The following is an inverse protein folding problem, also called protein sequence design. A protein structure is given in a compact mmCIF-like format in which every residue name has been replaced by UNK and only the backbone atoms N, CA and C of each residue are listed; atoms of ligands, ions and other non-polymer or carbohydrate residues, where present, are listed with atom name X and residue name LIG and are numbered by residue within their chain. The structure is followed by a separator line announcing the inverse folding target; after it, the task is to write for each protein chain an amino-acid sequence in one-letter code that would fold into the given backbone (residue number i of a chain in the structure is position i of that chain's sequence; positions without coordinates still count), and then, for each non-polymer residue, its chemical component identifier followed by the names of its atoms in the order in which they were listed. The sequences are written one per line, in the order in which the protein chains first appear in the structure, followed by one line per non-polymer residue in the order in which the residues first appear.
data_IF_091780064692
#
_entry.id   IF_091780064692
#
_cell.length_a   1.000
_cell.length_b   1.000
_cell.length_c   1.000
_cell.angle_alpha   90.00
_cell.angle_beta   90.00
_cell.angle_gamma   90.00
#
_symmetry.space_group_name_H-M   'P 1'
#
loop_
_entity.id
_entity.type
_entity.pdbx_description
1 polymer ?
2 non-polymer ?
3 non-polymer ?
4 water ?
#
# COMPACT_ATOMS: atom_id res chain seq x y z
N UNK A 3 8.87 -20.00 -10.75
CA UNK A 3 8.75 -18.56 -10.37
C UNK A 3 9.89 -17.77 -10.99
N UNK A 4 10.87 -18.47 -11.55
CA UNK A 4 11.93 -17.83 -12.30
C UNK A 4 11.52 -17.65 -13.77
N UNK A 5 11.59 -16.41 -14.21
CA UNK A 5 11.31 -16.08 -15.62
C UNK A 5 12.62 -15.76 -16.36
N UNK A 6 12.89 -16.45 -17.48
CA UNK A 6 14.07 -16.21 -18.30
C UNK A 6 13.95 -14.88 -19.04
N UNK A 7 15.04 -14.23 -19.23
CA UNK A 7 14.97 -12.96 -19.94
C UNK A 7 14.33 -13.11 -21.32
N UNK A 8 14.46 -14.29 -21.94
CA UNK A 8 13.95 -14.46 -23.29
C UNK A 8 12.41 -14.51 -23.29
N UNK A 9 11.85 -14.60 -22.09
CA UNK A 9 10.42 -14.79 -21.92
C UNK A 9 9.68 -13.48 -21.70
N UNK A 10 10.43 -12.37 -21.73
CA UNK A 10 9.89 -11.02 -21.50
C UNK A 10 10.21 -10.09 -22.67
N UNK A 11 9.28 -9.20 -23.00
CA UNK A 11 9.63 -8.08 -23.84
C UNK A 11 9.15 -6.81 -23.22
N UNK A 12 9.91 -5.72 -23.41
CA UNK A 12 9.59 -4.43 -22.82
C UNK A 12 9.07 -3.51 -23.91
N UNK A 13 7.89 -2.95 -23.71
CA UNK A 13 7.19 -2.16 -24.74
C UNK A 13 7.27 -0.67 -24.48
N UNK A 14 6.85 -0.26 -23.30
CA UNK A 14 6.96 1.14 -22.98
C UNK A 14 7.17 1.37 -21.53
N UNK A 15 7.99 2.36 -21.20
CA UNK A 15 8.21 2.74 -19.82
C UNK A 15 6.98 3.47 -19.32
N UNK A 16 6.45 3.06 -18.17
CA UNK A 16 5.24 3.70 -17.65
C UNK A 16 5.47 4.60 -16.43
N UNK A 17 6.55 4.35 -15.70
CA UNK A 17 6.88 5.25 -14.59
C UNK A 17 7.84 4.63 -13.60
N UNK A 18 8.01 5.28 -12.46
CA UNK A 18 8.96 4.85 -11.41
C UNK A 18 8.20 4.54 -10.12
N UNK A 19 8.52 3.40 -9.53
CA UNK A 19 7.95 2.97 -8.27
C UNK A 19 9.06 2.61 -7.28
N UNK A 20 8.66 1.97 -6.19
CA UNK A 20 9.61 1.54 -5.17
C UNK A 20 10.67 0.70 -5.88
N UNK A 21 11.95 1.02 -5.70
CA UNK A 21 13.06 0.20 -6.20
C UNK A 21 13.41 0.44 -7.65
N UNK A 22 12.57 1.08 -8.45
CA UNK A 22 13.01 1.41 -9.81
C UNK A 22 11.93 1.60 -10.85
N UNK A 23 12.30 1.50 -12.12
CA UNK A 23 11.41 1.85 -13.23
C UNK A 23 10.51 0.70 -13.62
N UNK A 24 9.33 1.04 -14.11
CA UNK A 24 8.33 0.02 -14.49
C UNK A 24 7.94 0.18 -15.97
N UNK A 25 7.84 -0.95 -16.67
CA UNK A 25 7.50 -0.95 -18.10
C UNK A 25 6.25 -1.76 -18.28
N UNK A 26 5.44 -1.38 -19.29
CA UNK A 26 4.44 -2.26 -19.85
C UNK A 26 5.16 -3.23 -20.76
N UNK A 27 4.81 -4.51 -20.70
CA UNK A 27 5.46 -5.48 -21.59
C UNK A 27 4.63 -6.73 -21.75
N UNK A 28 5.22 -7.77 -22.34
CA UNK A 28 4.55 -9.05 -22.49
C UNK A 28 5.39 -10.15 -21.91
N UNK A 29 4.71 -11.20 -21.47
CA UNK A 29 5.34 -12.36 -20.88
C UNK A 29 4.93 -13.58 -21.71
N UNK A 30 5.92 -14.31 -22.24
CA UNK A 30 5.71 -15.38 -23.24
C UNK A 30 4.65 -16.40 -22.84
N UNK A 31 3.72 -16.68 -23.74
CA UNK A 31 2.66 -17.65 -23.55
C UNK A 31 1.75 -17.40 -22.34
N UNK A 32 1.83 -16.18 -21.80
CA UNK A 32 1.20 -15.85 -20.52
C UNK A 32 0.26 -14.64 -20.60
N UNK A 33 0.78 -13.43 -20.61
CA UNK A 33 -0.06 -12.24 -20.67
C UNK A 33 0.73 -10.97 -20.91
N UNK A 34 0.02 -9.88 -21.07
CA UNK A 34 0.58 -8.58 -20.84
C UNK A 34 0.88 -8.39 -19.36
N UNK A 35 1.97 -7.72 -19.06
CA UNK A 35 2.46 -7.63 -17.68
C UNK A 35 3.06 -6.24 -17.41
N UNK A 36 3.23 -5.91 -16.13
CA UNK A 36 4.15 -4.85 -15.73
C UNK A 36 5.47 -5.47 -15.32
N UNK A 37 6.56 -4.80 -15.65
CA UNK A 37 7.88 -5.33 -15.31
C UNK A 37 8.65 -4.25 -14.62
N UNK A 38 9.12 -4.52 -13.39
CA UNK A 38 9.90 -3.51 -12.67
C UNK A 38 11.34 -3.94 -12.72
N UNK A 39 12.19 -3.04 -13.18
CA UNK A 39 13.62 -3.27 -13.19
C UNK A 39 14.22 -2.70 -11.92
N UNK A 40 14.79 -3.57 -11.09
CA UNK A 40 15.29 -3.15 -9.78
C UNK A 40 16.58 -2.35 -9.94
N UNK A 41 16.60 -1.12 -9.46
CA UNK A 41 17.85 -0.35 -9.50
C UNK A 41 18.96 -0.83 -8.58
N UNK A 42 20.17 -0.82 -9.10
CA UNK A 42 21.33 -1.18 -8.31
C UNK A 42 21.37 -0.38 -7.00
N UNK A 43 21.55 -1.09 -5.89
CA UNK A 43 21.78 -0.43 -4.61
C UNK A 43 20.51 -0.20 -3.78
N UNK A 44 19.33 -0.30 -4.41
CA UNK A 44 18.07 0.03 -3.71
C UNK A 44 17.50 -1.13 -2.87
N UNK A 45 17.78 -2.38 -3.26
CA UNK A 45 17.08 -3.54 -2.70
C UNK A 45 18.08 -4.56 -2.19
N UNK A 46 17.73 -5.19 -1.06
CA UNK A 46 18.41 -6.39 -0.63
C UNK A 46 17.96 -7.57 -1.47
N UNK A 47 18.62 -7.77 -2.61
CA UNK A 47 18.10 -8.65 -3.66
C UNK A 47 18.09 -10.11 -3.24
N UNK A 48 19.15 -10.56 -2.59
CA UNK A 48 19.20 -11.98 -2.20
C UNK A 48 18.09 -12.30 -1.20
N UNK A 49 17.86 -11.39 -0.25
CA UNK A 49 16.78 -11.58 0.74
C UNK A 49 15.44 -11.67 0.01
N UNK A 50 15.20 -10.76 -0.93
CA UNK A 50 13.93 -10.79 -1.65
C UNK A 50 13.76 -12.08 -2.45
N UNK A 51 14.83 -12.49 -3.13
CA UNK A 51 14.79 -13.72 -3.93
C UNK A 51 14.41 -14.94 -3.08
N UNK A 52 14.92 -15.00 -1.85
CA UNK A 52 14.52 -16.09 -0.95
C UNK A 52 13.03 -16.10 -0.65
N UNK A 53 12.39 -14.94 -0.68
CA UNK A 53 10.99 -14.80 -0.26
C UNK A 53 10.04 -14.85 -1.45
N UNK A 54 10.57 -14.78 -2.67
CA UNK A 54 9.74 -14.53 -3.86
C UNK A 54 8.73 -15.66 -4.09
N UNK A 55 9.15 -16.90 -3.89
CA UNK A 55 8.25 -18.02 -4.15
C UNK A 55 7.03 -18.03 -3.26
N UNK A 56 7.24 -17.74 -1.98
CA UNK A 56 6.13 -17.60 -1.03
C UNK A 56 5.29 -16.32 -1.25
N UNK A 57 5.92 -15.26 -1.74
CA UNK A 57 5.15 -14.07 -2.08
C UNK A 57 4.22 -14.32 -3.26
N UNK A 58 4.66 -15.15 -4.19
CA UNK A 58 3.84 -15.48 -5.34
C UNK A 58 2.60 -16.27 -4.94
N UNK A 59 2.70 -17.03 -3.86
CA UNK A 59 1.56 -17.81 -3.38
C UNK A 59 0.46 -16.94 -2.77
N UNK A 60 0.80 -15.69 -2.46
CA UNK A 60 -0.25 -14.77 -2.08
C UNK A 60 -1.03 -14.35 -3.32
N UNK A 61 -2.34 -14.60 -3.32
CA UNK A 61 -3.12 -14.39 -4.50
C UNK A 61 -4.55 -14.00 -4.10
N UNK A 62 -4.96 -12.79 -4.44
CA UNK A 62 -6.28 -12.28 -4.09
C UNK A 62 -6.64 -11.20 -5.10
N UNK A 63 -7.92 -11.07 -5.44
CA UNK A 63 -8.37 -10.15 -6.47
C UNK A 63 -8.03 -8.69 -6.15
N UNK A 64 -7.80 -8.38 -4.87
CA UNK A 64 -7.49 -7.01 -4.46
C UNK A 64 -6.03 -6.84 -3.99
N UNK A 65 -5.16 -7.78 -4.38
CA UNK A 65 -3.71 -7.62 -4.19
C UNK A 65 -3.06 -7.72 -5.56
N UNK A 66 -2.09 -6.87 -5.82
CA UNK A 66 -1.28 -7.00 -7.03
C UNK A 66 -0.52 -8.31 -7.07
N UNK A 67 -0.78 -9.10 -8.12
CA UNK A 67 -0.24 -10.47 -8.21
C UNK A 67 1.20 -10.46 -8.74
N UNK A 68 2.14 -10.96 -7.92
CA UNK A 68 3.49 -11.27 -8.41
C UNK A 68 3.48 -12.52 -9.29
N UNK A 69 3.99 -12.39 -10.52
CA UNK A 69 3.98 -13.52 -11.47
C UNK A 69 5.33 -14.24 -11.50
N UNK A 70 6.40 -13.52 -11.18
CA UNK A 70 7.71 -14.14 -11.13
C UNK A 70 8.84 -13.14 -11.11
N UNK A 71 10.06 -13.67 -11.14
CA UNK A 71 11.26 -12.86 -11.07
C UNK A 71 12.26 -13.25 -12.15
N UNK A 72 12.81 -12.26 -12.85
CA UNK A 72 13.83 -12.50 -13.84
C UNK A 72 15.16 -12.16 -13.20
N UNK A 73 16.00 -13.17 -12.98
CA UNK A 73 17.21 -12.94 -12.18
C UNK A 73 18.51 -13.44 -12.82
N UNK A 74 18.46 -13.89 -14.06
CA UNK A 74 19.65 -14.46 -14.68
C UNK A 74 20.80 -13.45 -14.73
N UNK A 75 20.46 -12.18 -14.90
CA UNK A 75 21.45 -11.13 -15.15
C UNK A 75 21.05 -9.89 -14.36
N UNK A 76 22.02 -9.09 -13.94
CA UNK A 76 21.72 -7.81 -13.31
C UNK A 76 21.38 -6.80 -14.40
N UNK A 77 20.38 -5.94 -14.17
CA UNK A 77 19.58 -5.85 -12.93
C UNK A 77 18.42 -6.83 -12.98
N UNK A 78 17.95 -7.24 -11.82
CA UNK A 78 16.86 -8.22 -11.79
C UNK A 78 15.53 -7.50 -12.01
N UNK A 79 14.51 -8.26 -12.39
CA UNK A 79 13.20 -7.69 -12.70
C UNK A 79 12.12 -8.44 -11.94
N UNK A 80 11.13 -7.73 -11.44
CA UNK A 80 9.90 -8.38 -10.93
C UNK A 80 8.76 -8.16 -11.92
N UNK A 81 7.95 -9.21 -12.10
CA UNK A 81 6.86 -9.19 -13.09
C UNK A 81 5.53 -9.38 -12.37
N UNK A 82 4.57 -8.50 -12.69
CA UNK A 82 3.23 -8.59 -12.11
C UNK A 82 2.13 -8.37 -13.13
N UNK A 83 0.91 -8.55 -12.68
CA UNK A 83 -0.24 -8.16 -13.46
C UNK A 83 -0.16 -6.69 -13.78
N UNK A 84 -0.72 -6.30 -14.92
CA UNK A 84 -0.72 -4.90 -15.34
C UNK A 84 -1.99 -4.17 -14.88
N UNK A 85 -1.79 -2.98 -14.29
CA UNK A 85 -2.89 -2.12 -13.84
C UNK A 85 -2.80 -0.80 -14.59
N UNK A 86 -3.91 -0.39 -15.20
CA UNK A 86 -3.89 0.67 -16.21
C UNK A 86 -3.74 2.10 -15.69
N UNK A 87 -4.21 2.38 -14.48
CA UNK A 87 -4.41 3.77 -14.05
C UNK A 87 -3.52 4.24 -12.90
N UNK A 88 -2.40 3.57 -12.67
CA UNK A 88 -1.35 4.16 -11.84
C UNK A 88 -1.63 4.09 -10.34
N UNK A 89 -1.02 5.01 -9.60
CA UNK A 89 -1.13 5.06 -8.13
C UNK A 89 -2.47 5.68 -7.73
N UNK A 90 -3.08 5.11 -6.68
CA UNK A 90 -4.32 5.66 -6.13
C UNK A 90 -4.14 7.11 -5.71
N UNK A 91 -3.00 7.44 -5.10
CA UNK A 91 -2.73 8.82 -4.70
C UNK A 91 -2.85 9.84 -5.86
N UNK A 92 -2.13 9.57 -6.94
CA UNK A 92 -2.18 10.41 -8.13
C UNK A 92 -3.55 10.40 -8.75
N UNK A 93 -4.18 9.24 -8.75
CA UNK A 93 -5.51 9.08 -9.37
C UNK A 93 -6.54 9.99 -8.67
N UNK A 94 -6.51 10.03 -7.34
CA UNK A 94 -7.41 10.91 -6.59
C UNK A 94 -7.06 12.37 -6.84
N UNK A 95 -5.76 12.67 -6.82
CA UNK A 95 -5.33 14.06 -6.90
C UNK A 95 -5.69 14.66 -8.24
N UNK A 96 -5.49 13.88 -9.29
CA UNK A 96 -5.71 14.43 -10.63
C UNK A 96 -7.20 14.57 -10.95
N UNK A 97 -8.05 13.88 -10.21
CA UNK A 97 -9.49 13.90 -10.50
C UNK A 97 -10.30 14.43 -9.33
N UNK A 98 -9.64 15.23 -8.52
CA UNK A 98 -10.28 15.80 -7.35
C UNK A 98 -11.53 16.60 -7.75
N UNK A 99 -12.63 16.37 -7.04
CA UNK A 99 -13.90 17.03 -7.37
C UNK A 99 -14.86 16.15 -8.16
N UNK A 100 -14.36 15.03 -8.68
CA UNK A 100 -15.19 14.21 -9.58
C UNK A 100 -15.84 12.99 -8.92
N UNK A 101 -15.30 12.55 -7.79
CA UNK A 101 -15.67 11.25 -7.21
C UNK A 101 -16.82 11.41 -6.26
N UNK A 102 -17.81 10.53 -6.37
CA UNK A 102 -18.89 10.46 -5.36
C UNK A 102 -18.37 9.82 -4.07
N UNK A 103 -18.93 10.21 -2.93
CA UNK A 103 -18.52 9.59 -1.66
C UNK A 103 -18.64 8.07 -1.72
N UNK A 104 -19.67 7.55 -2.42
CA UNK A 104 -19.82 6.09 -2.54
C UNK A 104 -18.66 5.40 -3.25
N UNK A 105 -18.10 6.08 -4.24
CA UNK A 105 -16.98 5.54 -5.00
C UNK A 105 -15.72 5.52 -4.10
N UNK A 106 -15.51 6.61 -3.39
CA UNK A 106 -14.44 6.71 -2.38
C UNK A 106 -14.53 5.59 -1.32
N UNK A 107 -15.73 5.37 -0.79
CA UNK A 107 -15.91 4.27 0.15
C UNK A 107 -15.58 2.95 -0.53
N UNK A 108 -15.96 2.81 -1.79
CA UNK A 108 -15.72 1.53 -2.45
C UNK A 108 -14.23 1.25 -2.63
N UNK A 109 -13.46 2.30 -2.87
CA UNK A 109 -12.01 2.15 -2.95
C UNK A 109 -11.46 1.67 -1.61
N UNK A 110 -11.96 2.23 -0.52
CA UNK A 110 -11.48 1.81 0.79
C UNK A 110 -11.85 0.37 1.03
N UNK A 111 -13.04 -0.04 0.60
CA UNK A 111 -13.41 -1.46 0.74
C UNK A 111 -12.49 -2.40 -0.04
N UNK A 112 -12.09 -2.02 -1.25
CA UNK A 112 -11.21 -2.90 -2.03
C UNK A 112 -9.91 -3.13 -1.25
N UNK A 113 -9.35 -2.04 -0.75
CA UNK A 113 -8.14 -2.08 0.06
C UNK A 113 -8.36 -2.94 1.29
N UNK A 114 -9.47 -2.71 2.00
CA UNK A 114 -9.78 -3.47 3.18
C UNK A 114 -9.86 -4.96 2.89
N UNK A 115 -10.41 -5.33 1.74
CA UNK A 115 -10.54 -6.73 1.41
C UNK A 115 -9.19 -7.38 1.18
N UNK A 116 -8.32 -6.68 0.44
CA UNK A 116 -6.95 -7.19 0.25
C UNK A 116 -6.20 -7.31 1.57
N UNK A 117 -6.37 -6.31 2.44
CA UNK A 117 -5.69 -6.34 3.75
C UNK A 117 -6.24 -7.46 4.65
N UNK A 118 -7.55 -7.73 4.56
CA UNK A 118 -8.12 -8.89 5.27
C UNK A 118 -7.48 -10.21 4.86
N UNK A 119 -7.16 -10.34 3.58
CA UNK A 119 -6.55 -11.56 3.10
C UNK A 119 -5.14 -11.66 3.65
N UNK A 120 -4.40 -10.55 3.56
CA UNK A 120 -3.03 -10.51 4.19
C UNK A 120 -3.05 -10.81 5.69
N UNK A 121 -3.96 -10.17 6.41
CA UNK A 121 -4.15 -10.46 7.82
C UNK A 121 -4.35 -11.97 8.07
N UNK A 122 -5.25 -12.60 7.31
CA UNK A 122 -5.52 -14.01 7.54
C UNK A 122 -4.27 -14.84 7.22
N UNK A 123 -3.45 -14.35 6.28
CA UNK A 123 -2.22 -15.07 5.90
C UNK A 123 -1.05 -14.72 6.84
N UNK A 124 -1.32 -13.88 7.82
CA UNK A 124 -0.30 -13.43 8.76
C UNK A 124 0.84 -12.68 8.06
N UNK A 125 0.51 -11.95 7.02
CA UNK A 125 1.48 -11.15 6.30
C UNK A 125 1.24 -9.68 6.64
N UNK A 126 2.32 -9.00 7.05
CA UNK A 126 2.20 -7.60 7.45
C UNK A 126 2.68 -6.73 6.30
N UNK A 127 1.89 -5.74 5.97
CA UNK A 127 2.27 -4.84 4.87
C UNK A 127 3.49 -4.01 5.26
N UNK A 128 3.36 -3.28 6.37
CA UNK A 128 4.37 -2.38 6.95
C UNK A 128 4.41 -0.99 6.40
N UNK A 129 3.81 -0.74 5.27
CA UNK A 129 3.86 0.65 4.76
C UNK A 129 2.69 0.95 3.87
N UNK A 130 1.50 0.58 4.32
CA UNK A 130 0.28 0.77 3.54
C UNK A 130 -0.09 2.25 3.42
N UNK A 131 -0.34 2.72 2.20
CA UNK A 131 -0.64 4.12 1.97
C UNK A 131 -1.22 4.27 0.57
N UNK A 132 -1.90 5.38 0.32
CA UNK A 132 -2.54 5.58 -0.99
C UNK A 132 -1.48 5.49 -2.12
N UNK A 133 -0.26 5.95 -1.79
CA UNK A 133 0.83 5.99 -2.76
C UNK A 133 1.29 4.63 -3.21
N UNK A 134 0.92 3.55 -2.51
CA UNK A 134 1.27 2.23 -3.04
C UNK A 134 0.11 1.32 -3.35
N UNK A 135 -1.07 1.92 -3.45
CA UNK A 135 -2.20 1.23 -4.04
C UNK A 135 -2.28 1.59 -5.51
N UNK A 136 -2.63 0.60 -6.34
CA UNK A 136 -2.72 0.80 -7.79
C UNK A 136 -4.18 0.71 -8.21
N UNK A 137 -4.49 1.37 -9.32
CA UNK A 137 -5.86 1.46 -9.84
C UNK A 137 -5.96 0.76 -11.21
N UNK A 138 -6.89 -0.17 -11.31
CA UNK A 138 -7.08 -0.97 -12.53
C UNK A 138 -8.35 -0.64 -13.28
N UNK A 139 -8.94 -1.65 -13.91
CA UNK A 139 -10.18 -1.47 -14.69
C UNK A 139 -11.32 -1.16 -13.75
N UNK A 140 -12.23 -0.27 -14.17
CA UNK A 140 -13.46 -0.05 -13.41
C UNK A 140 -13.16 0.51 -12.04
N UNK A 141 -11.99 1.13 -11.91
CA UNK A 141 -11.54 1.74 -10.67
C UNK A 141 -11.37 0.74 -9.54
N UNK A 142 -11.09 -0.52 -9.87
CA UNK A 142 -10.67 -1.46 -8.84
C UNK A 142 -9.35 -1.01 -8.23
N UNK A 143 -9.28 -1.08 -6.91
CA UNK A 143 -8.02 -0.76 -6.23
C UNK A 143 -7.37 -2.05 -5.76
N UNK A 144 -6.07 -2.17 -6.01
CA UNK A 144 -5.31 -3.29 -5.46
C UNK A 144 -4.12 -2.86 -4.63
N UNK A 145 -3.91 -3.59 -3.54
CA UNK A 145 -2.77 -3.31 -2.64
C UNK A 145 -1.47 -3.82 -3.24
N UNK A 146 -0.41 -3.01 -3.14
CA UNK A 146 0.90 -3.38 -3.69
C UNK A 146 2.01 -3.11 -2.67
N UNK A 147 3.18 -3.70 -2.91
CA UNK A 147 4.42 -3.44 -2.15
C UNK A 147 4.36 -3.99 -0.72
N UNK A 148 3.43 -4.90 -0.43
CA UNK A 148 3.32 -5.43 0.94
C UNK A 148 4.61 -6.17 1.32
N UNK A 149 5.09 -5.89 2.53
CA UNK A 149 6.31 -6.48 3.06
C UNK A 149 7.61 -5.94 2.51
N UNK A 150 7.53 -5.06 1.50
CA UNK A 150 8.76 -4.74 0.73
C UNK A 150 9.78 -3.89 1.50
N UNK A 151 9.35 -3.22 2.58
CA UNK A 151 10.33 -2.43 3.33
C UNK A 151 11.34 -3.32 4.03
N UNK A 152 11.07 -4.63 4.15
CA UNK A 152 12.06 -5.59 4.66
C UNK A 152 13.33 -5.68 3.78
N UNK A 153 13.24 -5.17 2.56
CA UNK A 153 14.33 -5.27 1.57
C UNK A 153 14.86 -3.92 1.13
N UNK A 154 14.31 -2.84 1.66
CA UNK A 154 14.75 -1.47 1.30
C UNK A 154 16.10 -1.22 1.99
N UNK A 155 17.12 -0.83 1.20
CA UNK A 155 18.46 -0.66 1.79
C UNK A 155 18.73 0.75 2.36
N UNK A 156 17.80 1.66 2.14
CA UNK A 156 17.92 3.02 2.64
C UNK A 156 17.53 3.09 4.12
N UNK A 157 18.54 3.14 4.97
CA UNK A 157 18.31 3.11 6.41
C UNK A 157 17.51 4.32 6.86
N UNK A 158 17.56 5.42 6.11
CA UNK A 158 16.80 6.58 6.53
C UNK A 158 15.30 6.36 6.33
N UNK A 159 14.92 5.37 5.52
CA UNK A 159 13.53 4.99 5.32
C UNK A 159 13.05 3.91 6.28
N UNK A 160 13.94 2.96 6.59
CA UNK A 160 13.51 1.77 7.32
C UNK A 160 13.62 1.90 8.84
N UNK A 161 14.52 2.77 9.29
CA UNK A 161 14.71 3.01 10.72
C UNK A 161 13.68 4.01 11.24
N UNK A 162 13.08 3.73 12.41
CA UNK A 162 12.09 4.64 12.97
C UNK A 162 12.65 6.03 13.21
N UNK A 163 13.95 6.13 13.41
CA UNK A 163 14.56 7.43 13.64
C UNK A 163 15.11 8.06 12.34
N UNK A 164 14.94 7.37 11.21
CA UNK A 164 15.47 7.83 9.93
C UNK A 164 14.78 9.09 9.44
N UNK A 165 15.51 9.89 8.65
CA UNK A 165 14.97 11.16 8.17
C UNK A 165 13.84 11.00 7.17
N UNK A 166 13.75 9.85 6.53
CA UNK A 166 12.68 9.59 5.54
C UNK A 166 11.60 8.60 6.04
N UNK A 167 11.63 8.23 7.32
CA UNK A 167 10.71 7.20 7.83
C UNK A 167 9.27 7.67 7.62
N UNK A 168 8.40 6.80 7.10
CA UNK A 168 7.01 7.13 6.78
C UNK A 168 6.14 7.27 8.03
N UNK A 169 6.50 8.22 8.88
CA UNK A 169 5.86 8.36 10.17
C UNK A 169 4.37 8.69 10.05
N UNK A 170 3.97 9.37 8.98
CA UNK A 170 2.55 9.76 8.81
C UNK A 170 1.57 8.60 8.79
N UNK A 171 2.09 7.41 8.47
CA UNK A 171 1.23 6.22 8.41
C UNK A 171 1.54 5.25 9.54
N UNK A 172 2.47 5.61 10.42
CA UNK A 172 2.90 4.69 11.47
C UNK A 172 2.10 4.80 12.77
N UNK A 173 1.72 3.64 13.34
CA UNK A 173 1.12 3.63 14.68
C UNK A 173 2.21 3.96 15.70
N UNK A 174 1.82 4.35 16.93
CA UNK A 174 2.82 4.74 17.91
C UNK A 174 3.80 3.60 18.21
N UNK A 175 3.37 2.34 18.18
CA UNK A 175 4.34 1.29 18.50
C UNK A 175 5.30 1.00 17.34
N UNK A 176 4.92 1.36 16.12
CA UNK A 176 5.86 1.36 15.01
C UNK A 176 6.84 2.54 15.06
N UNK A 177 6.32 3.75 15.20
CA UNK A 177 7.24 4.89 15.24
C UNK A 177 8.14 4.87 16.48
N UNK A 178 7.69 4.20 17.52
CA UNK A 178 8.49 4.04 18.74
C UNK A 178 9.46 2.87 18.70
N UNK A 179 8.98 1.70 18.26
CA UNK A 179 9.70 0.45 18.45
C UNK A 179 9.82 -0.41 17.18
N UNK A 180 9.26 0.04 16.06
CA UNK A 180 9.18 -0.85 14.90
C UNK A 180 8.49 -2.16 15.25
N UNK A 181 7.45 -2.07 16.07
CA UNK A 181 6.67 -3.23 16.44
C UNK A 181 5.52 -3.41 15.44
N UNK A 182 5.83 -4.05 14.32
CA UNK A 182 4.84 -4.25 13.25
C UNK A 182 3.89 -5.40 13.54
N UNK A 183 2.62 -5.22 13.16
CA UNK A 183 1.60 -6.27 13.27
C UNK A 183 0.45 -5.93 12.33
N UNK A 184 -0.51 -6.84 12.17
CA UNK A 184 -1.68 -6.46 11.37
C UNK A 184 -2.39 -5.25 12.01
N UNK A 185 -2.29 -5.10 13.33
CA UNK A 185 -2.89 -3.92 13.99
C UNK A 185 -2.16 -2.64 13.71
N UNK A 186 -0.86 -2.71 13.45
CA UNK A 186 -0.22 -1.47 12.97
C UNK A 186 -0.60 -1.19 11.52
N UNK A 187 -0.83 -2.23 10.72
CA UNK A 187 -1.41 -2.01 9.34
C UNK A 187 -2.79 -1.36 9.40
N UNK A 188 -3.59 -1.76 10.41
CA UNK A 188 -4.90 -1.16 10.59
C UNK A 188 -4.77 0.35 10.81
N UNK A 189 -3.80 0.80 11.62
CA UNK A 189 -3.58 2.25 11.81
C UNK A 189 -3.30 2.91 10.45
N UNK A 190 -2.39 2.30 9.72
CA UNK A 190 -2.01 2.80 8.39
C UNK A 190 -3.24 2.87 7.50
N UNK A 191 -4.06 1.84 7.56
CA UNK A 191 -5.31 1.81 6.78
C UNK A 191 -6.22 3.00 7.12
N UNK A 192 -6.28 3.39 8.40
CA UNK A 192 -7.07 4.56 8.79
C UNK A 192 -6.56 5.83 8.12
N UNK A 193 -5.25 6.01 8.12
CA UNK A 193 -4.67 7.17 7.39
C UNK A 193 -4.99 7.04 5.90
N UNK A 194 -4.92 5.84 5.33
CA UNK A 194 -5.24 5.70 3.90
C UNK A 194 -6.72 6.11 3.63
N UNK A 195 -7.63 5.72 4.52
CA UNK A 195 -9.05 6.10 4.39
C UNK A 195 -9.13 7.62 4.39
N UNK A 196 -8.38 8.27 5.28
CA UNK A 196 -8.31 9.72 5.29
C UNK A 196 -7.82 10.28 3.96
N UNK A 197 -6.78 9.67 3.39
CA UNK A 197 -6.25 10.07 2.08
C UNK A 197 -7.30 9.96 1.00
N UNK A 198 -8.01 8.84 1.00
CA UNK A 198 -9.03 8.60 -0.01
C UNK A 198 -10.15 9.64 0.13
N UNK A 199 -10.68 9.81 1.34
CA UNK A 199 -11.82 10.72 1.48
C UNK A 199 -11.42 12.18 1.31
N UNK A 200 -10.12 12.45 1.43
CA UNK A 200 -9.59 13.79 1.18
C UNK A 200 -9.10 13.93 -0.28
N UNK A 201 -9.37 12.91 -1.09
CA UNK A 201 -8.96 12.91 -2.50
C UNK A 201 -7.47 13.23 -2.66
N UNK A 202 -6.65 12.54 -1.87
CA UNK A 202 -5.19 12.55 -2.05
C UNK A 202 -4.48 13.76 -1.45
N UNK A 203 -5.13 14.42 -0.51
CA UNK A 203 -4.40 15.41 0.29
C UNK A 203 -3.32 14.73 1.13
N UNK A 204 -2.29 15.49 1.46
CA UNK A 204 -1.19 14.94 2.27
C UNK A 204 -1.61 15.00 3.73
N UNK A 205 -1.55 13.87 4.43
CA UNK A 205 -1.87 13.91 5.88
C UNK A 205 -0.77 14.64 6.69
N UNK A 206 -1.20 15.36 7.74
CA UNK A 206 -0.26 16.13 8.58
C UNK A 206 0.65 17.04 7.72
N UNK A 207 0.05 17.76 6.77
CA UNK A 207 0.86 18.45 5.77
C UNK A 207 1.74 19.49 6.48
N UNK A 208 2.99 19.60 6.09
CA UNK A 208 3.90 20.54 6.76
C UNK A 208 4.15 20.31 8.27
N UNK A 209 3.82 19.13 8.78
CA UNK A 209 4.34 18.70 10.08
C UNK A 209 5.60 17.88 9.87
N UNK A 210 6.64 18.18 10.63
CA UNK A 210 7.87 17.37 10.55
C UNK A 210 7.60 16.01 11.20
N UNK A 211 8.48 15.03 10.99
CA UNK A 211 8.27 13.74 11.64
C UNK A 211 8.11 13.88 13.17
N UNK A 212 8.94 14.74 13.77
CA UNK A 212 8.95 14.83 15.22
C UNK A 212 7.65 15.48 15.68
N UNK A 213 7.15 16.42 14.89
CA UNK A 213 5.86 17.04 15.20
C UNK A 213 4.71 16.06 15.13
N UNK A 214 4.69 15.23 14.09
CA UNK A 214 3.66 14.18 14.00
C UNK A 214 3.67 13.25 15.23
N UNK A 215 4.86 12.81 15.62
CA UNK A 215 5.02 11.95 16.80
C UNK A 215 4.48 12.64 18.05
N UNK A 216 4.88 13.89 18.24
CA UNK A 216 4.39 14.62 19.41
C UNK A 216 2.88 14.81 19.40
N UNK A 217 2.34 15.17 18.24
CA UNK A 217 0.91 15.41 18.09
C UNK A 217 0.14 14.13 18.42
N UNK A 218 0.52 13.03 17.78
CA UNK A 218 -0.19 11.77 17.96
C UNK A 218 -0.10 11.33 19.42
N UNK A 219 1.08 11.48 20.02
CA UNK A 219 1.31 11.05 21.39
C UNK A 219 0.51 11.85 22.41
N UNK A 220 0.15 13.07 22.04
CA UNK A 220 -0.66 13.89 22.92
C UNK A 220 -2.11 13.94 22.50
N UNK A 221 -2.50 13.06 21.58
CA UNK A 221 -3.91 12.81 21.33
C UNK A 221 -4.50 13.45 20.08
N UNK A 222 -3.71 14.25 19.35
CA UNK A 222 -4.18 14.79 18.07
C UNK A 222 -4.47 13.68 17.07
N UNK A 223 -5.51 13.88 16.27
CA UNK A 223 -5.82 12.98 15.15
C UNK A 223 -6.21 13.82 13.93
N UNK A 224 -6.00 13.26 12.74
CA UNK A 224 -6.44 13.89 11.49
C UNK A 224 -7.92 14.32 11.58
N UNK A 225 -8.20 15.53 11.09
CA UNK A 225 -9.58 16.04 11.03
C UNK A 225 -10.47 15.28 10.05
N UNK A 226 -11.78 15.30 10.28
CA UNK A 226 -12.70 14.64 9.36
C UNK A 226 -12.66 15.31 7.98
N UNK A 227 -12.36 14.54 6.92
CA UNK A 227 -12.54 15.01 5.53
C UNK A 227 -14.01 15.36 5.27
N UNK A 228 -14.25 16.43 4.52
CA UNK A 228 -15.64 16.83 4.26
C UNK A 228 -16.47 15.72 3.63
N UNK A 229 -15.84 14.86 2.83
CA UNK A 229 -16.58 13.85 2.09
C UNK A 229 -16.84 12.59 2.89
N UNK A 230 -16.22 12.51 4.08
CA UNK A 230 -16.45 11.36 4.97
C UNK A 230 -17.63 11.63 5.89
N UNK A 231 -18.55 10.69 5.94
CA UNK A 231 -19.66 10.76 6.89
C UNK A 231 -19.14 10.65 8.31
N UNK A 232 -19.96 11.03 9.26
CA UNK A 232 -19.56 10.90 10.65
C UNK A 232 -19.31 9.44 10.99
N UNK A 233 -20.04 8.55 10.35
CA UNK A 233 -19.89 7.13 10.65
C UNK A 233 -18.57 6.63 10.11
N UNK A 234 -18.19 7.14 8.94
CA UNK A 234 -16.95 6.68 8.31
C UNK A 234 -15.76 7.20 9.14
N UNK A 235 -15.88 8.43 9.61
CA UNK A 235 -14.86 9.03 10.44
C UNK A 235 -14.72 8.30 11.80
N UNK A 236 -15.83 7.77 12.33
CA UNK A 236 -15.77 7.01 13.58
C UNK A 236 -14.88 5.78 13.32
N UNK A 237 -15.08 5.14 12.19
CA UNK A 237 -14.29 3.96 11.83
C UNK A 237 -12.80 4.33 11.68
N UNK A 238 -12.50 5.43 10.99
CA UNK A 238 -11.15 5.93 10.91
C UNK A 238 -10.55 6.06 12.31
N UNK A 239 -11.27 6.68 13.22
CA UNK A 239 -10.71 6.92 14.55
C UNK A 239 -10.48 5.64 15.33
N UNK A 240 -11.30 4.63 15.04
CA UNK A 240 -11.07 3.29 15.60
C UNK A 240 -9.70 2.74 15.17
N UNK A 241 -9.29 3.08 13.97
CA UNK A 241 -8.01 2.56 13.47
C UNK A 241 -6.85 3.28 14.16
N UNK A 242 -7.11 4.46 14.71
CA UNK A 242 -6.05 5.25 15.35
C UNK A 242 -6.15 5.18 16.86
N UNK A 243 -6.68 4.09 17.39
CA UNK A 243 -6.60 3.95 18.82
C UNK A 243 -5.18 3.68 19.28
N UNK A 244 -4.81 4.25 20.43
CA UNK A 244 -3.43 4.17 20.86
C UNK A 244 -2.97 2.74 21.06
N UNK A 245 -3.79 1.92 21.70
CA UNK A 245 -3.48 0.50 21.97
C UNK A 245 -3.85 -0.39 20.78
N UNK A 246 -2.89 -1.14 20.24
CA UNK A 246 -3.23 -1.96 19.07
C UNK A 246 -4.38 -2.93 19.38
N UNK A 247 -4.45 -3.46 20.61
CA UNK A 247 -5.52 -4.42 20.96
C UNK A 247 -6.91 -3.82 20.86
N UNK A 248 -7.00 -2.49 20.88
CA UNK A 248 -8.29 -1.81 20.81
C UNK A 248 -8.71 -1.47 19.39
N UNK A 249 -7.77 -1.61 18.44
CA UNK A 249 -8.09 -1.39 17.02
C UNK A 249 -8.82 -2.62 16.46
N UNK A 250 -9.77 -2.41 15.55
CA UNK A 250 -10.44 -3.57 14.94
C UNK A 250 -9.47 -4.32 14.03
N UNK A 251 -9.67 -5.62 13.93
CA UNK A 251 -9.04 -6.35 12.86
C UNK A 251 -9.60 -5.97 11.49
N UNK A 252 -8.83 -6.24 10.44
CA UNK A 252 -9.34 -6.01 9.10
C UNK A 252 -10.61 -6.81 8.84
N UNK A 253 -10.68 -8.02 9.37
CA UNK A 253 -11.92 -8.82 9.21
C UNK A 253 -13.16 -8.09 9.76
N UNK A 254 -12.98 -7.44 10.92
CA UNK A 254 -14.05 -6.68 11.52
C UNK A 254 -14.33 -5.40 10.73
N UNK A 255 -13.27 -4.65 10.37
CA UNK A 255 -13.44 -3.48 9.48
C UNK A 255 -14.22 -3.79 8.22
N UNK A 256 -13.93 -4.94 7.63
CA UNK A 256 -14.48 -5.27 6.31
C UNK A 256 -16.00 -5.40 6.49
N UNK A 257 -16.41 -6.11 7.54
CA UNK A 257 -17.85 -6.25 7.87
C UNK A 257 -18.53 -4.91 8.12
N UNK A 258 -17.87 -4.03 8.89
CA UNK A 258 -18.44 -2.74 9.27
C UNK A 258 -18.58 -1.85 8.06
N UNK A 259 -17.52 -1.77 7.27
CA UNK A 259 -17.51 -0.94 6.08
C UNK A 259 -18.49 -1.43 5.01
N UNK A 260 -18.57 -2.75 4.83
CA UNK A 260 -19.56 -3.35 3.91
C UNK A 260 -20.98 -2.99 4.29
N UNK A 261 -21.32 -3.11 5.58
CA UNK A 261 -22.66 -2.78 6.04
C UNK A 261 -22.94 -1.32 5.73
N UNK A 262 -21.98 -0.43 5.98
CA UNK A 262 -22.21 0.98 5.64
C UNK A 262 -22.45 1.15 4.13
N UNK A 263 -21.61 0.53 3.31
CA UNK A 263 -21.67 0.67 1.85
C UNK A 263 -22.97 0.13 1.27
N UNK A 264 -23.40 -1.03 1.76
CA UNK A 264 -24.52 -1.78 1.14
C UNK A 264 -25.88 -1.35 1.67
N UNK A 265 -25.88 -0.44 2.63
CA UNK A 265 -27.10 0.10 3.15
C UNK A 265 -27.21 1.57 2.78
#
# INVERSE_FOLDING_TARGET
GKWVIDPSELTFVQEIGSGQFGLVHLGYWLNKDKVAIKTIREGAMSEEDFIEEAEVMMKLSHPKLVQLYGVCLEQAPICLVTEFMEHGCLSDYLRTQRGLFAAETLLGMCLDVCEGMAYLEEACVIHRDLAARNCLVGENQVIKVSDFGMTRFVLDDQYTSSTGTKFPVKWASPEVFSFSRYSSKSDVWSFGVLMWEVFSEGKIPYENRSNSEVVEDISTGFRLYKPRLASTHVYQIMNHCWRERPEDRPAFSRLLRQLAEIAESGL
#
